data_IF_715803706985
#
_entry.id   IF_715803706985
#
_cell.length_a   1.000
_cell.length_b   1.000
_cell.length_c   1.000
_cell.angle_alpha   90.00
_cell.angle_beta   90.00
_cell.angle_gamma   90.00
#
_symmetry.space_group_name_H-M   'P 1'
#
loop_
_entity.id
_entity.type
_entity.pdbx_description
1 polymer ?
#
# COMPACT_ATOMS: atom_id res chain seq x y z
N UNK A 1 -7.17 19.71 3.31
CA UNK A 1 -6.11 18.68 3.52
C UNK A 1 -6.56 17.45 2.71
N UNK A 2 -4.90 17.17 1.70
CA UNK A 2 -5.29 16.82 0.76
C UNK A 2 -4.66 14.76 1.04
N UNK A 3 -5.72 13.95 0.88
CA UNK A 3 -5.40 12.42 1.27
C UNK A 3 -5.90 11.78 0.29
N UNK A 4 -5.09 10.61 0.44
CA UNK A 4 -5.56 9.77 -0.84
C UNK A 4 -5.22 8.58 -0.06
N UNK A 5 -6.50 7.45 -0.30
CA UNK A 5 -6.47 6.23 0.08
C UNK A 5 -5.94 5.32 -0.81
N UNK A 6 -5.14 4.29 -0.82
CA UNK A 6 -4.46 3.51 -1.34
C UNK A 6 -4.31 1.80 -0.62
N UNK A 7 -4.53 1.13 -1.59
CA UNK A 7 -4.71 -0.56 -1.52
C UNK A 7 -3.43 -1.21 -1.94
N UNK A 8 -2.29 -1.82 -0.83
CA UNK A 8 -1.01 -1.87 -1.42
C UNK A 8 -1.19 -3.65 -0.99
N UNK A 9 -0.49 -4.22 -1.73
CA UNK A 9 -0.95 -6.02 -2.03
C UNK A 9 0.66 -6.22 -1.42
N UNK A 10 1.21 -7.65 -0.95
CA UNK A 10 2.51 -8.03 -0.96
C UNK A 10 2.89 -8.61 -2.45
N UNK A 11 3.80 -8.11 -2.83
CA UNK A 11 4.63 -8.96 -4.15
C UNK A 11 4.60 -9.56 -4.30
N UNK A 12 3.85 -10.18 -4.99
CA UNK A 12 3.74 -11.81 -5.91
C UNK A 12 4.71 -12.79 -5.87
N UNK A 13 5.87 -12.32 -6.16
CA UNK A 13 6.91 -13.30 -5.99
C UNK A 13 7.20 -13.62 -4.01
N UNK A 14 6.67 -12.70 -3.47
CA UNK A 14 6.85 -13.44 -1.67
C UNK A 14 5.32 -14.35 -1.51
N UNK A 15 4.26 -14.35 -2.15
CA UNK A 15 3.27 -15.00 -2.02
C UNK A 15 3.02 -16.65 -2.08
N UNK A 16 2.98 -17.06 -1.16
CA UNK A 16 3.02 -18.79 -1.27
C UNK A 16 2.25 -19.52 -1.82
N UNK A 17 2.62 -20.57 -3.13
CA UNK A 17 1.73 -21.35 -3.94
C UNK A 17 0.50 -21.20 -3.04
N UNK A 18 -0.07 -21.17 -3.88
CA UNK A 18 -1.57 -21.53 -3.49
C UNK A 18 -2.38 -20.48 -2.39
N UNK A 19 -1.78 -19.70 -2.09
CA UNK A 19 -2.30 -18.72 -1.27
C UNK A 19 -3.28 -17.31 -2.09
N UNK A 20 -3.49 -16.40 -1.24
CA UNK A 20 -4.10 -15.00 -1.66
C UNK A 20 -3.20 -14.14 -1.19
N UNK A 21 -2.70 -12.98 -1.57
CA UNK A 21 -1.72 -12.20 -1.65
C UNK A 21 -2.30 -11.25 -0.68
N UNK A 22 -2.15 -11.11 0.62
CA UNK A 22 -2.51 -10.32 1.50
C UNK A 22 -2.81 -8.45 1.23
N UNK A 23 -3.65 -7.65 1.97
CA UNK A 23 -3.43 -6.24 1.57
C UNK A 23 -3.22 -5.40 2.58
N UNK A 24 -3.03 -4.62 2.56
CA UNK A 24 -3.10 -3.44 3.82
C UNK A 24 -3.63 -1.90 3.20
N UNK A 25 -4.80 -1.43 3.64
CA UNK A 25 -4.66 -0.18 3.59
C UNK A 25 -4.05 0.86 4.17
N UNK A 26 -3.86 1.76 3.31
CA UNK A 26 -3.19 2.95 3.84
C UNK A 26 -3.54 4.39 3.12
N UNK A 27 -3.39 5.29 4.11
CA UNK A 27 -3.55 6.67 3.79
C UNK A 27 -2.31 7.48 3.46
N UNK A 28 -2.16 8.29 1.97
CA UNK A 28 -1.07 8.97 2.18
C UNK A 28 -1.72 10.58 1.92
N UNK A 29 -1.35 11.39 2.61
CA UNK A 29 -1.44 13.03 3.18
C UNK A 29 -0.40 13.93 2.83
N UNK A 30 -1.36 14.73 2.75
CA UNK A 30 -0.31 16.27 1.74
C UNK A 30 0.82 15.74 0.86
N UNK A 31 1.43 15.91 1.06
CA UNK A 31 2.86 15.46 -0.23
C UNK A 31 3.00 14.58 -0.44
N UNK A 32 2.53 13.66 -0.15
CA UNK A 32 2.56 12.34 -0.39
C UNK A 32 1.38 11.18 -1.28
N UNK A 33 0.60 12.25 -1.91
CA UNK A 33 -0.66 12.10 -2.56
C UNK A 33 -0.25 12.24 -3.65
N UNK A 34 -0.59 11.49 -5.13
CA UNK A 34 -0.23 11.16 -6.16
C UNK A 34 1.12 10.89 -6.35
N UNK A 35 1.62 10.31 -5.50
CA UNK A 35 3.29 10.01 -5.63
C UNK A 35 3.25 8.22 -6.56
N UNK A 36 2.21 7.43 -6.31
CA UNK A 36 1.86 6.53 -7.25
C UNK A 36 0.61 5.84 -7.71
N UNK A 37 0.92 5.22 -8.90
CA UNK A 37 -0.36 4.31 -9.60
C UNK A 37 -0.59 3.05 -9.41
N UNK A 38 -1.75 2.73 -10.21
CA UNK A 38 -2.16 1.21 -9.55
C UNK A 38 -1.17 0.41 -10.62
N UNK A 39 -0.56 -0.34 -9.78
CA UNK A 39 0.58 -1.85 -10.62
C UNK A 39 2.10 -1.20 -10.25
N UNK A 40 2.06 -0.18 -9.65
CA UNK A 40 3.69 0.49 -9.21
C UNK A 40 3.91 -0.59 -7.95
N UNK A 41 4.97 -0.94 -8.03
CA UNK A 41 5.86 -1.84 -7.05
C UNK A 41 6.82 -0.26 -6.41
N UNK A 42 6.31 -0.52 -5.08
CA UNK A 42 6.23 0.27 -4.04
C UNK A 42 6.97 0.27 -2.59
N UNK A 43 7.97 0.76 -1.87
CA UNK A 43 8.78 0.91 -0.68
C UNK A 43 7.66 1.85 -0.04
N UNK A 44 7.02 1.34 0.96
CA UNK A 44 5.99 2.47 2.08
C UNK A 44 6.83 3.09 3.23
N UNK A 45 7.20 3.96 3.83
CA UNK A 45 7.25 4.40 4.91
C UNK A 45 6.59 4.70 5.61
N UNK A 46 6.05 4.84 6.83
CA UNK A 46 4.86 5.15 7.74
C UNK A 46 4.86 4.80 9.21
N UNK A 47 3.46 5.31 9.84
CA UNK A 47 3.06 5.05 10.77
C UNK A 47 2.48 3.60 11.22
N UNK A 48 2.12 2.87 11.77
CA UNK A 48 1.28 1.91 11.77
C UNK A 48 -0.06 2.11 12.19
N UNK A 49 -1.31 2.27 12.16
CA UNK A 49 -2.21 2.82 12.93
C UNK A 49 -3.00 1.26 12.85
N UNK A 50 -3.46 1.06 14.48
CA UNK A 50 -3.93 -0.31 14.59
C UNK A 50 -5.37 0.04 15.91
N UNK A 51 -6.55 -0.25 15.19
CA UNK A 51 -7.53 -0.26 16.39
C UNK A 51 -7.48 -0.78 17.17
#
# INVERSE_FOLDING_TARGET
>A
MDCQSLKIQELPDEVPTGEVARTYQLVADRRNVSHCVPGDRVRVTGVMLVN
#
